data_IF_331428940523
#
_entry.id   IF_331428940523
#
_cell.length_a   1.000
_cell.length_b   1.000
_cell.length_c   1.000
_cell.angle_alpha   90.00
_cell.angle_beta   90.00
_cell.angle_gamma   90.00
#
_symmetry.space_group_name_H-M   'P 1'
#
loop_
_entity.id
_entity.type
_entity.pdbx_description
1 polymer ?
#
# COMPACT_ATOMS: atom_id res chain seq x y z
N UNK A 1 -6.13 17.16 7.14
CA UNK A 1 -6.05 15.50 7.59
C UNK A 1 -4.96 14.64 7.90
N UNK A 2 -4.92 13.59 8.56
CA UNK A 2 -3.78 13.04 9.11
C UNK A 2 -3.79 11.31 8.85
N UNK A 3 -2.89 10.67 7.69
CA UNK A 3 -3.15 9.18 7.70
C UNK A 3 -2.01 8.75 8.42
N UNK A 4 -2.98 7.89 9.20
CA UNK A 4 -2.08 6.61 10.08
C UNK A 4 -1.10 5.59 9.48
N UNK A 5 -0.73 5.98 8.16
CA UNK A 5 -0.26 4.68 7.05
C UNK A 5 1.05 5.76 6.53
N UNK A 6 1.95 5.08 5.48
CA UNK A 6 2.60 5.32 4.24
C UNK A 6 1.19 5.38 3.50
N UNK A 7 1.50 6.36 2.36
CA UNK A 7 0.83 6.28 0.60
C UNK A 7 0.58 4.98 0.40
N UNK A 8 -0.38 4.39 -0.09
CA UNK A 8 -0.62 3.25 -0.62
C UNK A 8 -0.25 3.40 -2.26
N UNK A 9 0.73 3.18 -2.57
CA UNK A 9 0.68 3.20 -3.96
C UNK A 9 1.10 1.90 -4.91
N UNK A 10 1.55 0.63 -4.10
CA UNK A 10 1.37 -0.26 -4.95
C UNK A 10 0.09 -1.36 -4.90
N UNK A 11 -0.09 -2.42 -5.50
CA UNK A 11 -1.18 -3.45 -5.15
C UNK A 11 -0.90 -4.56 -4.35
N UNK A 12 -2.10 -5.28 -3.51
CA UNK A 12 -1.58 -6.08 -2.76
C UNK A 12 -2.02 -7.40 -3.96
N UNK A 13 -1.17 -8.69 -3.60
CA UNK A 13 -0.76 -9.73 -4.34
C UNK A 13 -1.56 -11.05 -3.05
N UNK A 14 -1.30 -10.07 -2.12
CA UNK A 14 -1.67 -11.57 -0.97
C UNK A 14 -3.03 -11.19 -0.20
N UNK A 15 -4.12 -10.75 -0.64
CA UNK A 15 -5.32 -11.13 -0.57
C UNK A 15 -6.00 -9.79 0.08
N UNK A 16 -5.47 -8.99 0.43
CA UNK A 16 -5.77 -7.38 0.92
C UNK A 16 -6.40 -7.03 -0.05
N UNK A 17 -8.19 -6.35 0.24
CA UNK A 17 -9.00 -5.99 -0.99
C UNK A 17 -8.20 -4.09 -1.39
N UNK A 18 -6.91 -4.28 -1.99
CA UNK A 18 -6.71 -2.85 -2.57
C UNK A 18 -6.98 -2.92 -4.05
N UNK A 19 -7.84 -1.64 -4.27
CA UNK A 19 -8.02 -1.51 -5.36
C UNK A 19 -6.99 -1.47 -6.51
N UNK A 20 -7.17 -1.79 -7.64
CA UNK A 20 -5.96 -1.66 -8.85
C UNK A 20 -5.32 -0.76 -8.62
N UNK A 21 -3.75 -0.80 -9.30
CA UNK A 21 -2.98 0.14 -9.17
C UNK A 21 -3.27 1.67 -9.53
N UNK A 22 -4.15 1.52 -10.71
CA UNK A 22 -4.85 2.30 -11.53
C UNK A 22 -5.91 3.23 -10.39
N UNK A 23 -6.20 2.52 -9.50
CA UNK A 23 -7.52 3.14 -8.44
C UNK A 23 -6.58 3.72 -7.59
N UNK A 24 -5.30 3.42 -7.30
CA UNK A 24 -4.56 4.04 -6.19
C UNK A 24 -4.16 5.60 -6.30
N UNK A 25 -4.77 6.26 -6.03
CA UNK A 25 -4.77 7.87 -5.62
C UNK A 25 -3.10 8.30 -5.94
N UNK A 26 -2.69 7.63 -4.51
CA UNK A 26 -1.21 7.83 -4.51
C UNK A 26 -0.09 6.52 -5.61
N UNK A 27 -0.77 6.30 -6.41
CA UNK A 27 0.20 5.61 -7.18
C UNK A 27 0.52 6.60 -8.39
N UNK A 28 -0.13 7.60 -8.65
CA UNK A 28 0.09 8.37 -9.74
C UNK A 28 -0.03 10.18 -9.32
N UNK A 29 -0.51 10.33 -7.88
CA UNK A 29 -0.68 12.02 -7.60
C UNK A 29 0.43 11.80 -6.39
N UNK A 30 1.30 13.00 -6.45
CA UNK A 30 2.21 13.70 -5.21
C UNK A 30 0.90 13.32 -3.89
N UNK A 31 1.84 13.88 -2.73
CA UNK A 31 0.87 14.56 -1.82
C UNK A 31 0.10 15.59 -1.89
N UNK A 32 1.05 16.68 -1.96
CA UNK A 32 -0.04 17.75 -2.67
C UNK A 32 -1.06 17.66 -3.78
N UNK A 33 -1.07 16.50 -4.60
CA UNK A 33 -2.28 16.54 -5.47
C UNK A 33 -3.29 16.22 -4.73
N UNK A 34 -3.00 14.71 -4.27
CA UNK A 34 -4.21 13.81 -3.10
C UNK A 34 -4.19 15.27 -2.05
N UNK A 35 -3.72 15.98 -1.66
CA UNK A 35 -4.08 16.76 -0.86
C UNK A 35 -5.59 17.80 -1.49
N UNK A 36 -5.48 18.29 -2.80
CA UNK A 36 -6.10 18.95 -3.88
C UNK A 36 -7.50 17.95 -3.90
N UNK A 37 -7.37 16.69 -4.43
CA UNK A 37 -8.28 16.04 -4.87
C UNK A 37 -9.65 16.10 -3.98
N UNK A 38 -8.68 15.28 -2.41
CA UNK A 38 -9.71 15.14 -1.59
C UNK A 38 -10.17 16.55 -0.53
N UNK A 39 -9.79 18.05 -1.44
CA UNK A 39 -10.16 19.19 -0.94
C UNK A 39 -9.66 19.57 0.91
N UNK A 40 -8.41 19.18 1.17
CA UNK A 40 -8.13 18.94 2.47
C UNK A 40 -7.43 20.16 3.06
N UNK A 41 -7.31 21.28 3.96
CA UNK A 41 -6.62 22.15 4.13
C UNK A 41 -5.10 21.89 4.42
N UNK A 42 -4.88 20.53 4.83
CA UNK A 42 -3.88 20.21 4.86
C UNK A 42 -4.37 18.12 4.86
N UNK A 43 -2.76 17.86 5.01
CA UNK A 43 -2.53 16.38 4.57
C UNK A 43 -1.01 16.51 5.18
N UNK A 44 -1.24 14.58 5.62
CA UNK A 44 0.34 14.23 6.01
C UNK A 44 -0.12 12.42 6.43
N UNK A 45 0.80 12.21 5.71
CA UNK A 45 1.07 10.59 6.03
C UNK A 45 2.09 10.28 6.35
N UNK A 46 1.81 8.82 7.60
CA UNK A 46 3.17 8.65 8.37
C UNK A 46 4.02 7.74 7.76
N UNK A 47 5.40 8.10 8.20
CA UNK A 47 6.52 7.74 7.40
C UNK A 47 6.53 6.09 7.37
N UNK A 48 6.84 5.20 6.93
CA UNK A 48 7.92 3.74 7.19
C UNK A 48 8.21 3.48 8.32
N UNK A 49 9.13 4.43 8.76
CA UNK A 49 9.83 4.39 9.92
C UNK A 49 8.87 4.63 11.55
N UNK A 50 7.75 5.56 11.19
CA UNK A 50 7.12 5.99 12.18
C UNK A 50 6.08 5.03 12.46
N UNK A 51 5.62 4.20 10.71
CA UNK A 51 4.77 3.25 11.32
C UNK A 51 5.02 1.80 11.88
N UNK A 52 6.54 1.58 11.07
CA UNK A 52 7.11 0.42 12.48
C UNK A 52 7.00 0.51 14.13
N UNK A 53 7.88 1.76 14.51
CA UNK A 53 7.93 2.01 15.48
C UNK A 53 6.71 1.91 16.04
N UNK A 54 5.61 3.07 15.80
CA UNK A 54 4.42 2.83 16.25
C UNK A 54 3.95 1.74 16.68
N UNK A 55 4.12 0.75 15.48
CA UNK A 55 4.17 -1.08 16.09
C UNK A 55 4.56 -1.63 16.82
N UNK A 56 5.62 -1.54 16.61
CA UNK A 56 6.76 -1.64 18.17
C UNK A 56 7.31 -3.03 18.27
N UNK A 57 6.87 -4.14 17.09
CA UNK A 57 7.74 -5.33 16.55
C UNK A 57 9.06 -5.57 16.87
N UNK A 58 9.52 -6.73 17.59
CA UNK A 58 11.00 -6.87 18.12
C UNK A 58 11.38 -7.95 17.08
N UNK A 59 11.55 -8.01 16.05
CA UNK A 59 12.41 -9.08 15.26
C UNK A 59 13.34 -8.57 14.58
N UNK A 60 14.25 -9.49 14.45
CA UNK A 60 15.59 -8.82 13.72
C UNK A 60 16.46 -8.26 12.92
N UNK A 61 15.20 -8.26 12.26
CA UNK A 61 15.58 -8.08 10.84
C UNK A 61 14.93 -6.28 10.27
N UNK A 62 15.28 -5.44 9.66
CA UNK A 62 15.07 -4.32 8.76
C UNK A 62 13.42 -3.67 8.89
N UNK A 63 13.02 -4.86 8.60
CA UNK A 63 11.05 -4.58 8.44
C UNK A 63 10.25 -5.02 9.94
N UNK A 64 11.28 -5.69 10.79
CA UNK A 64 10.49 -5.87 11.82
C UNK A 64 9.08 -6.97 11.36
N UNK A 65 9.72 -8.28 10.94
CA UNK A 65 8.71 -8.82 10.26
C UNK A 65 7.50 -8.10 9.68
N UNK A 66 6.98 -7.25 9.17
CA UNK A 66 5.98 -6.80 8.02
C UNK A 66 6.51 -6.50 6.86
N UNK A 67 5.38 -6.76 6.01
CA UNK A 67 5.10 -6.64 4.80
C UNK A 67 4.63 -5.24 4.84
N UNK A 68 5.88 -4.42 4.15
CA UNK A 68 5.70 -3.02 3.52
C UNK A 68 5.44 -3.14 2.02
N UNK A 69 4.99 -3.94 1.25
CA UNK A 69 5.13 -3.79 -0.11
C UNK A 69 4.30 -2.94 -0.88
N UNK A 70 3.00 -3.16 -0.26
CA UNK A 70 2.03 -1.62 -0.51
C UNK A 70 2.51 -0.01 -0.59
N UNK A 71 3.04 0.11 0.47
CA UNK A 71 4.08 1.46 0.59
C UNK A 71 5.32 1.74 -0.36
N UNK A 72 6.47 0.34 -0.76
CA UNK A 72 7.32 0.50 -0.93
C UNK A 72 7.66 -0.05 -1.94
N UNK A 73 6.91 -1.02 -2.50
CA UNK A 73 7.06 -2.12 -3.89
C UNK A 73 7.94 -2.87 -3.63
N UNK A 74 8.42 -3.28 -2.55
CA UNK A 74 9.11 -4.29 -1.85
C UNK A 74 8.28 -5.91 -1.76
N UNK A 75 7.75 -6.65 -2.53
CA UNK A 75 7.11 -7.21 -1.89
C UNK A 75 8.34 -8.59 -0.99
N UNK A 76 7.83 -9.43 -0.06
CA UNK A 76 8.75 -10.44 0.38
C UNK A 76 8.33 -11.82 0.22
N UNK A 77 7.89 -11.67 -1.32
CA UNK A 77 8.09 -13.15 -2.32
C UNK A 77 7.96 -12.65 -3.68
N UNK A 78 8.74 -13.79 -4.73
CA UNK A 78 8.51 -12.88 -6.06
C UNK A 78 7.16 -13.40 -6.35
N UNK A 79 6.95 -12.09 -7.44
CA UNK A 79 5.66 -11.73 -7.69
C UNK A 79 6.31 -12.33 -9.64
N UNK A 80 5.49 -13.06 -10.27
CA UNK A 80 5.75 -13.29 -11.75
C UNK A 80 4.51 -12.45 -12.78
N UNK A 81 5.13 -12.64 -13.88
CA UNK A 81 4.55 -12.10 -15.07
C UNK A 81 3.30 -12.69 -15.18
N UNK A 82 3.07 -13.82 -14.95
CA UNK A 82 1.66 -14.13 -15.00
C UNK A 82 0.78 -14.25 -13.50
N UNK A 83 1.68 -13.40 -12.52
CA UNK A 83 0.55 -13.61 -11.53
C UNK A 83 -0.29 -12.48 -11.13
N UNK A 84 -2.00 -12.92 -11.20
CA UNK A 84 -2.58 -11.87 -11.17
C UNK A 84 -3.07 -11.30 -10.02
N UNK A 85 -3.80 -10.50 -9.96
CA UNK A 85 -4.45 -9.54 -8.52
C UNK A 85 -5.47 -10.38 -8.07
N UNK A 86 -5.73 -10.58 -6.88
CA UNK A 86 -6.70 -11.50 -5.97
C UNK A 86 -8.21 -11.26 -6.81
N UNK A 87 -8.40 -10.09 -6.99
CA UNK A 87 -9.93 -9.35 -7.43
C UNK A 87 -10.44 -9.98 -8.92
N UNK A 88 -9.25 -9.96 -9.50
CA UNK A 88 -9.34 -11.03 -11.31
C UNK A 88 -10.00 -12.62 -10.78
N UNK A 89 -9.20 -13.06 -10.01
CA UNK A 89 -9.63 -14.59 -9.45
C UNK A 89 -10.75 -14.94 -9.10
N UNK A 90 -11.43 -14.11 -8.18
CA UNK A 90 -12.29 -13.90 -8.02
C UNK A 90 -13.83 -13.52 -9.04
N UNK A 91 -13.57 -12.73 -9.56
CA UNK A 91 -14.38 -12.04 -11.40
C UNK A 91 -14.61 -13.28 -12.21
N UNK A 92 -13.39 -13.93 -12.56
CA UNK A 92 -13.25 -15.38 -12.72
C UNK A 92 -14.43 -16.34 -12.53
N UNK A 93 -14.50 -16.49 -11.44
CA UNK A 93 -15.09 -17.48 -10.64
C UNK A 93 -16.73 -17.22 -11.08
N UNK A 94 -17.15 -16.08 -11.11
CA UNK A 94 -18.66 -15.85 -11.26
C UNK A 94 -19.24 -15.70 -12.31
N UNK A 95 -17.95 -15.54 -13.53
CA UNK A 95 -18.56 -15.85 -14.66
C UNK A 95 -18.46 -17.66 -15.39
#
# INVERSE_FOLDING_TARGET
MRISSPPIAHPCFYGIDTSTHEELIASSHSVEEIRQEIGADSIAFLSVDGLMDGIGRKYDDPQRGQCLACFTGKYPTEIYEDTVLPHVKETALTK
#
